data_IF_839644092310
#
_entry.id   IF_839644092310
#
_cell.length_a   1.000
_cell.length_b   1.000
_cell.length_c   1.000
_cell.angle_alpha   90.00
_cell.angle_beta   90.00
_cell.angle_gamma   90.00
#
_symmetry.space_group_name_H-M   'P 1'
#
loop_
_entity.id
_entity.type
_entity.pdbx_description
1 polymer ?
#
# COMPACT_ATOMS: atom_id res chain seq x y z
N UNK A 1 4.52 -2.04 -11.87
CA UNK A 1 4.52 -3.68 -11.13
C UNK A 1 6.05 -3.91 -11.07
N UNK A 2 7.19 -4.17 -12.06
CA UNK A 2 8.39 -3.94 -11.71
C UNK A 2 8.96 -3.29 -11.05
N UNK A 3 8.51 -1.93 -11.33
CA UNK A 3 9.37 -1.16 -9.80
C UNK A 3 9.18 -1.43 -8.52
N UNK A 4 8.03 -2.07 -7.88
CA UNK A 4 7.37 -2.44 -7.37
C UNK A 4 8.54 -3.78 -7.11
N UNK A 5 8.78 -5.10 -7.55
CA UNK A 5 9.28 -6.34 -7.78
C UNK A 5 11.00 -5.63 -7.10
N UNK A 6 11.55 -4.79 -7.79
CA UNK A 6 12.65 -4.53 -8.17
C UNK A 6 13.30 -3.82 -7.11
N UNK A 7 11.99 -2.90 -6.06
CA UNK A 7 12.46 -2.31 -4.60
C UNK A 7 11.83 -3.55 -3.87
N UNK A 8 11.11 -4.47 -3.82
CA UNK A 8 11.21 -5.53 -2.79
C UNK A 8 12.26 -6.52 -2.68
N UNK A 9 12.93 -6.85 -4.31
CA UNK A 9 13.95 -7.79 -4.50
C UNK A 9 15.34 -7.02 -3.26
N UNK A 10 15.63 -5.94 -3.94
CA UNK A 10 16.80 -5.01 -3.67
C UNK A 10 16.53 -4.26 -1.90
N UNK A 11 15.33 -4.12 -1.60
CA UNK A 11 15.42 -3.76 -0.24
C UNK A 11 15.17 -4.74 1.02
N UNK A 12 13.97 -5.36 0.42
CA UNK A 12 13.59 -7.22 1.23
C UNK A 12 14.47 -8.32 1.07
N UNK A 13 15.50 -8.41 -0.06
CA UNK A 13 16.27 -9.22 -0.14
C UNK A 13 15.28 -10.46 -0.69
N UNK A 14 14.18 -10.33 -1.09
CA UNK A 14 13.13 -11.49 -1.62
C UNK A 14 13.32 -11.56 -3.20
N UNK A 15 13.24 -13.05 -3.09
CA UNK A 15 13.63 -13.91 -4.59
C UNK A 15 12.35 -13.20 -5.86
N UNK A 16 13.19 -12.90 -6.39
CA UNK A 16 12.51 -12.62 -8.10
C UNK A 16 10.45 -13.40 -8.22
N UNK A 17 11.00 -14.75 -7.81
CA UNK A 17 9.25 -14.98 -8.32
C UNK A 17 8.44 -14.79 -7.07
N UNK A 18 9.33 -14.56 -5.78
CA UNK A 18 8.64 -13.87 -4.39
C UNK A 18 7.95 -12.72 -4.44
N UNK A 19 9.10 -12.00 -5.43
CA UNK A 19 8.18 -10.92 -5.40
C UNK A 19 7.10 -10.21 -6.51
N UNK A 20 6.91 -11.21 -7.11
CA UNK A 20 5.80 -11.58 -8.14
C UNK A 20 4.68 -11.89 -7.70
N UNK A 21 4.46 -13.09 -6.96
CA UNK A 21 3.83 -12.96 -6.05
C UNK A 21 3.29 -12.39 -5.38
N UNK A 22 4.15 -11.56 -4.41
CA UNK A 22 3.82 -10.52 -3.79
C UNK A 22 2.64 -9.42 -4.63
N UNK A 23 3.21 -9.15 -5.84
CA UNK A 23 3.16 -7.78 -6.71
C UNK A 23 1.39 -8.30 -7.34
N UNK A 24 1.09 -9.75 -7.28
CA UNK A 24 0.23 -10.23 -7.99
C UNK A 24 -0.88 -10.27 -6.84
N UNK A 25 -0.57 -10.48 -5.51
CA UNK A 25 -1.06 -10.32 -4.57
C UNK A 25 -1.85 -8.98 -3.88
N UNK A 26 -0.72 -7.93 -4.02
CA UNK A 26 -0.99 -6.38 -3.61
C UNK A 26 -2.24 -6.05 -4.68
N UNK A 27 -1.97 -6.36 -6.31
CA UNK A 27 -2.78 -5.66 -7.42
C UNK A 27 -3.91 -6.82 -6.85
N UNK A 28 -4.59 -7.57 -6.70
CA UNK A 28 -5.48 -8.35 -6.39
C UNK A 28 -6.21 -7.59 -5.24
N UNK A 29 -5.54 -6.88 -4.00
CA UNK A 29 -6.00 -6.71 -2.73
C UNK A 29 -5.80 -5.11 -2.73
N UNK A 30 -5.65 -4.24 -3.95
CA UNK A 30 -5.16 -3.09 -4.03
C UNK A 30 -6.21 -2.17 -3.19
N UNK A 31 -7.16 -2.79 -3.46
CA UNK A 31 -9.13 -1.56 -3.58
C UNK A 31 -8.94 -2.12 -1.40
N UNK A 32 -8.37 -3.45 -1.08
CA UNK A 32 -8.95 -3.85 1.14
C UNK A 32 -7.30 -3.00 1.37
N UNK A 33 -6.35 -2.82 0.35
CA UNK A 33 -5.14 -2.07 1.36
C UNK A 33 -5.30 -0.87 2.03
N UNK A 34 -6.02 -0.07 1.51
CA UNK A 34 -6.26 1.16 2.30
C UNK A 34 -7.30 0.58 3.75
N UNK A 35 -8.04 -0.58 3.65
CA UNK A 35 -8.82 -1.14 4.49
C UNK A 35 -7.97 -1.25 5.78
N UNK A 36 -7.11 -2.25 5.09
CA UNK A 36 -6.08 -2.61 6.42
C UNK A 36 -5.25 -1.92 6.85
N UNK A 37 -4.31 -1.08 6.04
CA UNK A 37 -3.39 0.33 6.61
C UNK A 37 -4.44 0.91 7.79
N UNK A 38 -6.06 1.05 7.66
CA UNK A 38 -6.96 1.67 8.34
C UNK A 38 -6.78 0.94 9.99
N UNK A 39 -6.68 -0.77 9.99
CA UNK A 39 -7.22 -1.33 10.18
C UNK A 39 -5.93 -2.13 11.57
N UNK A 40 -5.19 -1.76 10.84
CA UNK A 40 -3.38 -2.05 11.28
C UNK A 40 -3.05 -1.28 12.13
N UNK A 41 -3.25 0.38 12.65
CA UNK A 41 -3.39 1.66 13.19
C UNK A 41 -1.68 1.91 12.21
N UNK A 42 -1.62 1.51 11.51
CA UNK A 42 -0.50 1.88 10.61
C UNK A 42 -0.70 3.54 10.06
N UNK A 43 -2.01 3.90 9.76
CA UNK A 43 -2.07 5.61 9.57
C UNK A 43 -1.37 6.02 10.56
N UNK A 44 -1.52 6.15 12.08
CA UNK A 44 -0.93 6.69 13.05
C UNK A 44 0.68 6.42 13.06
N UNK A 45 1.32 5.37 12.13
CA UNK A 45 2.71 5.71 11.90
C UNK A 45 3.33 5.96 10.68
N UNK A 46 2.09 6.22 9.67
CA UNK A 46 3.10 6.60 8.44
C UNK A 46 3.29 7.72 8.87
N UNK A 47 4.59 8.62 7.98
CA UNK A 47 5.03 9.73 7.46
C UNK A 47 3.26 10.59 7.68
N UNK A 48 3.38 11.98 7.85
CA UNK A 48 2.46 12.88 7.27
C UNK A 48 1.81 13.36 6.46
N UNK A 49 2.79 12.73 5.53
CA UNK A 49 2.68 13.15 4.29
C UNK A 49 2.17 12.21 3.50
N UNK A 50 2.41 11.13 3.54
CA UNK A 50 1.57 9.76 3.12
C UNK A 50 0.19 9.48 3.77
N UNK A 51 0.40 9.73 4.62
CA UNK A 51 -0.93 9.56 5.92
C UNK A 51 -2.02 10.24 4.98
N UNK A 52 -1.63 11.77 4.78
CA UNK A 52 -2.70 12.73 3.98
C UNK A 52 -2.55 12.43 2.55
N UNK A 53 -1.69 12.13 2.05
CA UNK A 53 -2.22 11.54 0.46
C UNK A 53 -2.93 10.48 0.73
N UNK A 54 -2.86 9.95 0.98
CA UNK A 54 -3.81 7.94 1.44
C UNK A 54 -5.13 8.38 2.22
N UNK A 55 -5.25 9.62 2.77
CA UNK A 55 -6.55 9.83 3.91
C UNK A 55 -7.31 11.09 2.46
N UNK A 56 -6.58 11.34 1.86
CA UNK A 56 -7.41 12.14 0.82
C UNK A 56 -7.71 11.37 -0.79
N UNK A 57 -6.89 10.45 -0.49
CA UNK A 57 -7.47 8.87 -1.86
C UNK A 57 -8.45 8.24 -1.54
N UNK A 58 -8.23 8.33 0.46
CA UNK A 58 -9.44 6.92 0.91
C UNK A 58 -10.81 7.49 1.32
N UNK A 59 -10.29 9.16 1.97
CA UNK A 59 -11.43 9.73 2.04
C UNK A 59 -11.95 10.58 0.95
N UNK A 60 -11.76 10.62 -0.22
CA UNK A 60 -12.65 11.26 -0.81
C UNK A 60 -13.84 10.85 -1.67
N UNK A 61 -14.39 10.02 -0.81
CA UNK A 61 -15.45 9.33 -1.23
C UNK A 61 -16.61 10.27 -0.13
N UNK A 62 -16.76 11.04 0.51
CA UNK A 62 -18.22 11.44 1.67
C UNK A 62 -17.04 13.06 2.64
N UNK A 63 -17.29 13.92 1.53
CA UNK A 63 -17.07 15.12 2.20
C UNK A 63 -18.44 15.76 1.63
N UNK A 64 -19.85 15.44 2.02
CA UNK A 64 -20.92 16.35 2.48
C UNK A 64 -20.76 16.60 3.78
N UNK A 65 -21.42 18.24 4.33
CA UNK A 65 -21.95 18.36 5.22
C UNK A 65 -20.47 19.40 6.14
#
# INVERSE_FOLDING_TARGET
MEEMISKLTEKVGIDRATAEKVVEFVKEHMDEIPGWIAKSGLTEKLPEGVQSALGGFLGGGSAGE
#
